data_IF_532834933973
#
_entry.id   IF_532834933973
#
_cell.length_a   1.000
_cell.length_b   1.000
_cell.length_c   1.000
_cell.angle_alpha   90.00
_cell.angle_beta   90.00
_cell.angle_gamma   90.00
#
_symmetry.space_group_name_H-M   'P 1'
#
loop_
_entity.id
_entity.type
_entity.pdbx_description
1 polymer ?
#
# COMPACT_ATOMS: atom_id res chain seq x y z
N UNK A 1 8.56 -15.42 -5.76
CA UNK A 1 8.15 -14.23 -4.44
C UNK A 1 8.96 -13.14 -4.99
N UNK A 2 8.11 -11.92 -4.84
CA UNK A 2 8.87 -10.30 -5.20
C UNK A 2 8.99 -10.09 -3.89
N UNK A 3 10.16 -9.47 -3.63
CA UNK A 3 10.04 -8.43 -2.56
C UNK A 3 9.97 -6.99 -2.20
N UNK A 4 9.28 -5.99 -2.10
CA UNK A 4 8.94 -4.76 -2.50
C UNK A 4 8.99 -3.40 -1.26
N UNK A 5 8.81 -2.56 -1.65
CA UNK A 5 9.09 -1.29 -0.37
C UNK A 5 8.07 -0.12 -0.97
N UNK A 6 7.92 0.68 -0.11
CA UNK A 6 6.51 1.60 -0.77
C UNK A 6 7.56 3.17 -0.46
N UNK A 7 6.98 3.94 -1.57
CA UNK A 7 7.40 5.00 -1.91
C UNK A 7 8.35 6.22 -2.11
N UNK A 8 9.02 5.94 -0.89
CA UNK A 8 10.55 6.33 -0.73
C UNK A 8 11.65 5.60 -1.04
N UNK A 9 12.47 6.21 -1.63
CA UNK A 9 14.16 5.65 -2.36
C UNK A 9 15.04 6.71 -1.16
N UNK A 10 15.64 5.69 -0.78
CA UNK A 10 16.29 6.32 0.64
C UNK A 10 17.87 5.92 0.23
N UNK A 11 18.13 5.03 -0.91
CA UNK A 11 19.24 4.74 -1.21
C UNK A 11 20.30 5.35 -2.26
N UNK A 12 20.87 5.34 -2.85
CA UNK A 12 21.39 6.32 -4.33
C UNK A 12 21.60 7.21 -3.96
N UNK A 13 21.59 8.09 -2.25
CA UNK A 13 21.57 9.36 -2.18
C UNK A 13 20.00 10.30 -2.03
N UNK A 14 18.86 9.39 -2.48
CA UNK A 14 17.80 9.87 -1.97
C UNK A 14 16.91 10.04 -3.64
N UNK A 15 15.75 9.41 -3.92
CA UNK A 15 15.31 9.73 -5.51
C UNK A 15 13.58 10.64 -4.78
N UNK A 16 12.87 11.67 -5.40
CA UNK A 16 12.04 12.01 -5.26
C UNK A 16 10.56 11.16 -5.77
N UNK A 17 10.10 10.68 -5.12
CA UNK A 17 8.61 9.61 -5.32
C UNK A 17 7.88 10.15 -6.69
N UNK A 18 7.21 12.04 -6.73
CA UNK A 18 6.39 12.27 -7.36
C UNK A 18 6.99 14.44 -7.19
N UNK A 19 6.15 14.95 -8.25
CA UNK A 19 6.56 16.61 -8.08
C UNK A 19 5.76 16.56 -6.31
N UNK A 20 6.66 17.34 -5.82
CA UNK A 20 6.04 17.52 -4.66
C UNK A 20 5.76 19.35 -3.98
N UNK A 21 5.87 20.02 -5.43
CA UNK A 21 5.81 21.76 -5.49
C UNK A 21 4.19 21.86 -4.80
N UNK A 22 4.25 22.69 -4.56
CA UNK A 22 2.63 23.29 -4.06
C UNK A 22 2.12 23.71 -5.60
N UNK A 23 0.48 23.51 -5.33
CA UNK A 23 0.05 23.79 -6.29
C UNK A 23 0.23 25.27 -7.06
N UNK A 24 0.27 26.50 -6.60
CA UNK A 24 0.97 27.68 -7.01
C UNK A 24 2.50 27.35 -8.03
N UNK A 25 2.73 26.29 -7.79
CA UNK A 25 3.79 26.11 -8.73
C UNK A 25 4.33 25.48 -9.76
N UNK A 26 2.76 24.93 -9.97
CA UNK A 26 1.86 23.92 -10.99
C UNK A 26 3.22 22.58 -11.11
N UNK A 27 2.97 21.72 -10.09
CA UNK A 27 3.20 20.65 -10.23
C UNK A 27 2.48 19.68 -11.45
N UNK A 28 3.58 19.13 -11.74
CA UNK A 28 2.90 18.06 -12.71
C UNK A 28 3.02 17.22 -13.10
N UNK A 29 2.62 16.03 -13.67
CA UNK A 29 2.36 14.62 -13.60
C UNK A 29 3.53 14.07 -14.69
N UNK A 30 4.26 14.92 -15.49
CA UNK A 30 5.70 14.25 -16.32
C UNK A 30 6.78 14.35 -15.69
N UNK A 31 6.55 15.52 -14.49
CA UNK A 31 7.62 15.56 -13.85
C UNK A 31 7.59 14.16 -13.00
N UNK A 32 6.46 14.04 -12.46
CA UNK A 32 6.57 12.67 -11.36
C UNK A 32 6.97 11.52 -11.94
N UNK A 33 6.38 11.50 -13.29
CA UNK A 33 6.75 10.33 -14.27
C UNK A 33 8.34 10.46 -14.54
N UNK A 34 8.94 11.20 -14.62
CA UNK A 34 10.49 11.07 -15.23
C UNK A 34 11.15 11.13 -13.30
N UNK A 35 10.43 11.17 -12.19
CA UNK A 35 11.01 10.68 -11.00
C UNK A 35 11.07 9.35 -10.50
N UNK A 36 9.70 8.57 -11.48
CA UNK A 36 9.53 7.37 -11.52
C UNK A 36 10.03 6.64 -12.36
N UNK A 37 10.42 7.17 -13.85
CA UNK A 37 11.78 6.49 -14.37
C UNK A 37 13.07 6.39 -13.73
N UNK A 38 13.50 7.16 -13.26
CA UNK A 38 14.68 7.12 -12.18
C UNK A 38 14.83 6.13 -11.17
N UNK A 39 13.53 6.19 -10.69
CA UNK A 39 13.20 4.96 -9.64
C UNK A 39 12.84 3.47 -10.24
N UNK A 40 12.63 3.58 -11.47
CA UNK A 40 12.16 2.16 -12.69
C UNK A 40 14.02 1.56 -12.52
N UNK A 41 14.90 2.28 -13.13
CA UNK A 41 16.50 2.44 -13.39
C UNK A 41 16.72 1.99 -12.13
N UNK A 42 16.51 2.74 -10.37
CA UNK A 42 17.65 2.31 -9.57
C UNK A 42 16.86 0.78 -8.98
N UNK A 43 15.41 0.25 -9.05
CA UNK A 43 14.78 -0.87 -8.82
C UNK A 43 15.64 -2.13 -9.58
N UNK A 44 15.86 -1.49 -10.80
CA UNK A 44 16.26 -2.86 -12.29
C UNK A 44 17.86 -2.87 -11.53
N UNK A 45 18.78 -1.95 -11.37
CA UNK A 45 20.15 -1.76 -10.65
C UNK A 45 20.28 -2.71 -9.37
N UNK A 46 19.26 -2.49 -8.40
CA UNK A 46 18.97 -3.53 -7.43
C UNK A 46 18.16 -4.75 -7.01
N UNK A 47 17.81 -5.23 -8.57
CA UNK A 47 16.98 -6.36 -8.69
C UNK A 47 16.22 -6.18 -7.57
N UNK A 48 15.18 -5.69 -7.88
CA UNK A 48 14.10 -5.31 -6.98
C UNK A 48 12.44 -5.16 -7.57
N UNK A 49 12.02 -5.85 -8.12
CA UNK A 49 10.79 -6.49 -8.73
C UNK A 49 9.43 -6.35 -8.47
N UNK A 50 9.02 -5.07 -7.55
CA UNK A 50 7.86 -5.34 -6.71
C UNK A 50 8.31 -3.47 -5.67
N UNK A 51 7.28 -2.60 -6.29
CA UNK A 51 7.31 -1.07 -5.92
C UNK A 51 5.90 -0.93 -5.73
N UNK A 52 5.62 -0.24 -4.64
CA UNK A 52 4.16 0.91 -4.67
C UNK A 52 4.67 2.31 -4.67
N UNK A 53 4.72 2.87 -5.41
CA UNK A 53 4.00 4.39 -6.21
C UNK A 53 3.46 5.18 -5.26
N UNK A 54 3.92 6.39 -5.50
CA UNK A 54 3.00 7.45 -4.94
C UNK A 54 1.96 8.09 -5.17
N UNK A 55 0.49 7.95 -4.02
CA UNK A 55 -0.66 7.81 -4.10
C UNK A 55 -0.92 9.23 -5.21
N UNK A 56 0.10 10.54 -4.71
CA UNK A 56 0.77 11.89 -5.12
C UNK A 56 1.41 11.65 -7.34
N UNK A 57 1.15 10.57 -7.63
CA UNK A 57 1.79 10.55 -8.72
C UNK A 57 1.23 11.77 -9.99
N UNK A 58 -0.18 11.78 -9.55
CA UNK A 58 -0.49 13.14 -10.47
C UNK A 58 -1.00 14.05 -9.45
N UNK A 59 -0.24 15.23 -8.89
CA UNK A 59 -0.25 15.93 -8.00
C UNK A 59 -1.94 16.65 -8.00
N UNK A 60 -2.63 16.48 -6.97
CA UNK A 60 -3.80 17.33 -7.11
C UNK A 60 -4.88 16.94 -7.56
N UNK A 61 -4.42 15.72 -8.68
CA UNK A 61 -5.76 15.32 -9.53
C UNK A 61 -7.00 15.16 -8.87
N UNK A 62 -7.20 14.48 -7.60
CA UNK A 62 -8.13 14.28 -6.76
C UNK A 62 -8.60 15.53 -5.84
N UNK A 63 -8.26 16.42 -6.07
CA UNK A 63 -8.13 17.94 -5.11
C UNK A 63 -9.59 18.41 -5.67
N UNK A 64 -10.44 18.31 -4.68
CA UNK A 64 -11.52 19.09 -4.88
C UNK A 64 -11.66 20.53 -5.23
N UNK A 65 -10.80 21.55 -4.75
CA UNK A 65 -11.11 22.97 -5.23
C UNK A 65 -9.50 23.45 -6.06
N UNK A 66 -9.21 22.54 -6.87
CA UNK A 66 -8.01 22.37 -7.80
C UNK A 66 -8.44 21.54 -9.17
N UNK A 67 -9.51 21.77 -9.81
CA UNK A 67 -10.25 20.80 -11.04
C UNK A 67 -9.36 20.77 -11.85
N UNK A 68 -8.51 21.90 -12.34
CA UNK A 68 -7.53 22.44 -13.44
C UNK A 68 -6.46 21.30 -13.42
N UNK A 69 -5.98 20.66 -12.71
CA UNK A 69 -4.70 19.44 -12.26
C UNK A 69 -5.85 18.02 -12.70
N UNK A 70 -7.63 17.54 -12.77
CA UNK A 70 -7.77 16.61 -12.68
C UNK A 70 -7.51 16.33 -13.92
N UNK A 71 -7.41 16.55 -15.13
CA UNK A 71 -7.14 16.66 -16.65
C UNK A 71 -5.89 15.91 -16.92
N UNK A 72 -4.54 15.58 -15.88
CA UNK A 72 -2.98 15.74 -16.14
C UNK A 72 -3.27 13.90 -16.48
N UNK A 73 -3.68 12.74 -16.29
CA UNK A 73 -3.60 11.25 -16.49
C UNK A 73 -3.97 11.45 -18.41
N UNK A 74 -5.50 12.30 -18.79
CA UNK A 74 -5.53 11.99 -19.74
C UNK A 74 -4.21 12.93 -21.16
N UNK A 75 -3.99 14.24 -20.15
CA UNK A 75 -2.74 15.07 -21.02
C UNK A 75 -1.54 14.31 -21.07
N UNK A 76 -1.13 13.55 -20.56
CA UNK A 76 0.00 13.03 -20.44
C UNK A 76 0.58 11.14 -21.02
N UNK A 77 -1.11 11.29 -21.34
CA UNK A 77 -1.16 9.60 -22.01
C UNK A 77 -0.06 8.73 -22.26
N UNK A 78 0.42 9.43 -23.67
CA UNK A 78 1.83 8.59 -23.74
C UNK A 78 2.32 8.75 -22.97
N UNK A 79 3.34 9.52 -22.05
CA UNK A 79 4.36 9.82 -21.50
C UNK A 79 3.90 8.13 -20.17
N UNK A 80 2.76 8.26 -19.75
CA UNK A 80 2.19 7.02 -19.03
C UNK A 80 2.22 5.55 -19.86
N UNK A 81 2.55 5.82 -20.70
CA UNK A 81 2.22 4.59 -21.30
C UNK A 81 3.62 3.94 -21.84
N UNK A 82 4.58 4.69 -21.69
CA UNK A 82 6.20 4.45 -22.48
C UNK A 82 6.58 4.26 -20.72
N UNK A 83 5.81 4.66 -19.89
CA UNK A 83 6.54 4.52 -18.13
C UNK A 83 6.34 3.02 -17.69
N UNK A 84 5.31 2.62 -18.19
CA UNK A 84 4.31 1.41 -17.99
C UNK A 84 5.10 0.60 -19.02
N UNK A 85 5.17 0.77 -20.08
CA UNK A 85 5.94 -0.11 -20.91
C UNK A 85 7.43 -0.44 -20.59
N UNK A 86 8.17 0.46 -19.74
CA UNK A 86 9.11 0.49 -19.12
C UNK A 86 9.03 -0.77 -17.99
N UNK A 87 8.24 -0.45 -17.14
CA UNK A 87 7.60 -0.84 -15.76
C UNK A 87 7.86 -2.79 -16.26
N UNK A 88 7.02 -3.09 -17.35
CA UNK A 88 6.88 -4.47 -17.69
C UNK A 88 8.03 -5.56 -17.87
N UNK A 89 8.98 -4.04 -18.80
CA UNK A 89 9.84 -4.87 -19.50
C UNK A 89 11.28 -5.15 -18.67
N UNK A 90 10.95 -4.44 -17.31
CA UNK A 90 12.43 -4.87 -16.14
C UNK A 90 11.22 -5.57 -15.64
N UNK A 91 10.41 -5.86 -15.98
CA UNK A 91 9.46 -6.99 -14.71
C UNK A 91 9.24 -6.95 -13.51
N UNK A 92 8.69 -5.14 -13.29
CA UNK A 92 8.29 -4.48 -11.81
C UNK A 92 6.82 -4.63 -11.86
N UNK A 93 6.30 -5.07 -10.60
CA UNK A 93 5.25 -4.96 -10.81
C UNK A 93 4.74 -3.38 -9.92
N UNK A 94 3.97 -3.03 -10.25
CA UNK A 94 3.69 -1.75 -9.34
C UNK A 94 2.14 -1.33 -8.74
N UNK A 95 2.17 -1.00 -7.73
CA UNK A 95 1.31 -1.21 -7.08
C UNK A 95 1.11 0.57 -6.29
N UNK A 96 -0.56 0.95 -5.58
CA UNK A 96 -0.68 1.99 -5.03
C UNK A 96 -1.30 1.82 -4.00
N UNK A 97 -1.35 2.96 -2.51
CA UNK A 97 -2.11 2.67 -1.30
C UNK A 97 -2.40 3.47 -0.80
N UNK A 98 -3.92 4.17 -1.44
CA UNK A 98 -4.22 5.35 -0.78
C UNK A 98 -3.82 5.82 0.93
N UNK A 99 -4.23 6.85 1.03
CA UNK A 99 -4.06 7.29 2.87
C UNK A 99 -5.07 6.80 3.09
N UNK A 100 -4.93 7.42 4.67
CA UNK A 100 -6.55 6.90 5.59
C UNK A 100 -7.55 7.83 5.26
N UNK A 101 -7.55 8.84 4.24
CA UNK A 101 -8.53 9.50 4.24
C UNK A 101 -9.74 8.94 3.35
N UNK A 102 -8.61 7.93 2.31
CA UNK A 102 -9.42 6.96 1.02
C UNK A 102 -10.85 6.30 1.66
N UNK A 103 -11.68 7.22 2.22
CA UNK A 103 -12.78 6.58 2.79
C UNK A 103 -13.87 5.60 2.56
N UNK A 104 -14.33 4.76 1.69
CA UNK A 104 -15.64 4.94 1.10
C UNK A 104 -16.80 4.31 1.80
N UNK A 105 -16.52 4.07 3.28
CA UNK A 105 -17.44 3.54 4.35
C UNK A 105 -17.44 4.87 5.25
N UNK A 106 -17.42 6.31 5.03
CA UNK A 106 -17.44 7.31 5.58
C UNK A 106 -19.34 7.62 5.55
N UNK A 107 -19.59 7.87 6.91
CA UNK A 107 -20.98 8.07 6.77
C UNK A 107 -21.44 9.47 6.04
N UNK A 108 -19.99 10.57 5.95
CA UNK A 108 -20.26 11.79 5.47
C UNK A 108 -19.99 11.56 3.43
N UNK A 109 -21.00 11.95 3.07
CA UNK A 109 -20.99 11.34 1.26
C UNK A 109 -20.21 12.32 0.61
N UNK A 110 -19.74 13.34 1.12
CA UNK A 110 -18.50 14.20 0.21
C UNK A 110 -17.34 13.55 0.56
N UNK A 111 -17.01 13.17 1.70
CA UNK A 111 -16.12 12.02 2.04
C UNK A 111 -15.95 11.40 1.15
N UNK A 112 -17.01 10.02 0.94
CA UNK A 112 -16.76 8.90 -0.03
C UNK A 112 -16.90 9.48 -1.20
N UNK A 113 -17.39 10.75 -1.87
CA UNK A 113 -17.33 10.93 -3.06
C UNK A 113 -15.55 11.50 -3.12
N UNK A 114 -15.13 12.04 -2.53
CA UNK A 114 -13.34 12.69 -2.68
C UNK A 114 -12.87 11.25 -2.39
N UNK A 115 -13.26 10.10 -1.69
CA UNK A 115 -12.70 8.77 -2.16
C UNK A 115 -12.40 8.21 -2.89
N UNK A 116 -13.84 8.03 -3.94
CA UNK A 116 -14.44 7.75 -5.09
C UNK A 116 -13.40 8.18 -6.26
N UNK A 117 -13.21 9.49 -6.10
CA UNK A 117 -12.85 10.75 -7.00
C UNK A 117 -11.24 10.38 -7.18
N UNK A 118 -10.31 9.70 -5.84
CA UNK A 118 -9.65 9.14 -5.61
C UNK A 118 -9.01 7.95 -6.25
N UNK A 119 -9.62 6.85 -5.71
CA UNK A 119 -9.43 5.64 -6.82
C UNK A 119 -10.29 5.90 -7.97
N UNK A 120 -10.61 6.49 -8.68
CA UNK A 120 -10.71 6.90 -10.30
C UNK A 120 -9.54 6.92 -10.87
N UNK A 121 -8.56 8.18 -10.22
CA UNK A 121 -7.34 8.51 -10.24
C UNK A 121 -6.44 7.61 -10.40
N UNK A 122 -6.50 6.81 -9.54
CA UNK A 122 -5.23 5.79 -9.34
C UNK A 122 -5.59 4.75 -10.64
N UNK A 123 -6.92 4.50 -10.69
CA UNK A 123 -6.72 3.55 -11.76
C UNK A 123 -6.78 4.26 -13.23
N UNK A 124 -6.83 5.26 -13.43
CA UNK A 124 -6.72 6.50 -14.83
C UNK A 124 -5.30 6.27 -15.11
N UNK A 125 -4.37 6.29 -13.80
CA UNK A 125 -2.99 6.43 -13.76
C UNK A 125 -2.17 4.53 -14.35
N UNK A 126 -2.98 3.67 -13.84
CA UNK A 126 -2.67 2.02 -13.89
C UNK A 126 -3.26 1.88 -15.42
N UNK A 127 -3.81 2.07 -15.80
CA UNK A 127 -4.85 1.80 -17.23
C UNK A 127 -4.30 2.61 -18.40
N UNK A 128 -3.85 4.00 -18.16
CA UNK A 128 -2.78 4.71 -18.86
C UNK A 128 -1.30 3.95 -19.27
N UNK A 129 -0.56 3.56 -18.08
CA UNK A 129 0.14 2.93 -17.90
C UNK A 129 0.08 1.50 -18.80
N UNK A 130 -0.71 1.28 -18.74
CA UNK A 130 -1.20 -0.39 -19.55
C UNK A 130 -0.51 -1.36 -18.24
N UNK A 131 -0.84 -1.08 -17.12
CA UNK A 131 -0.13 -2.34 -16.06
C UNK A 131 -1.56 -3.70 -15.89
N UNK A 132 -0.54 -4.65 -15.68
CA UNK A 132 -1.48 -5.81 -15.97
C UNK A 132 -2.31 -5.40 -14.43
N UNK A 133 -3.17 -6.81 -14.32
CA UNK A 133 -4.39 -7.07 -13.59
C UNK A 133 -3.70 -7.11 -12.18
N UNK A 134 -2.60 -7.46 -11.89
CA UNK A 134 -1.58 -7.94 -10.27
C UNK A 134 -1.23 -6.44 -10.56
N UNK A 135 -1.17 -5.07 -10.94
CA UNK A 135 -1.02 -3.84 -10.28
C UNK A 135 -2.49 -3.06 -9.76
N UNK A 136 -2.50 -3.31 -8.59
CA UNK A 136 -3.79 -2.55 -7.40
C UNK A 136 -3.26 -1.29 -6.44
N UNK A 137 -4.30 -1.20 -6.09
CA UNK A 137 -4.93 0.04 -5.45
C UNK A 137 -5.45 -0.54 -4.16
N UNK A 138 -4.38 -0.61 -2.97
CA UNK A 138 -4.78 -0.99 -1.77
C UNK A 138 -5.65 -0.14 -1.04
N UNK A 139 -6.66 -0.86 0.13
CA UNK A 139 -7.41 0.30 0.33
C UNK A 139 -8.01 -0.50 1.95
N UNK A 140 -7.95 0.31 3.06
CA UNK A 140 -8.10 0.07 4.30
C UNK A 140 -10.39 -0.19 3.74
N UNK A 141 -10.74 -0.45 4.73
CA UNK A 141 -12.29 -0.51 4.66
C UNK A 141 -12.40 0.94 5.69
N UNK A 142 -11.95 1.45 6.70
CA UNK A 142 -12.26 2.75 6.92
C UNK A 142 -12.58 2.52 8.27
N UNK A 143 -13.45 3.68 8.76
CA UNK A 143 -14.09 3.62 10.20
C UNK A 143 -15.28 2.72 10.33
N UNK A 144 -15.93 2.34 11.82
CA UNK A 144 -16.78 1.48 12.14
C UNK A 144 -18.19 2.12 12.80
N UNK A 145 -18.61 3.42 12.57
CA UNK A 145 -19.19 4.07 12.97
C UNK A 145 -20.58 3.06 12.63
N UNK A 146 -21.28 3.43 13.78
CA UNK A 146 -22.35 2.18 13.56
C UNK A 146 -22.49 0.59 13.93
N UNK A 147 -21.13 0.61 13.96
CA UNK A 147 -20.74 -1.21 14.10
C UNK A 147 -19.97 -1.57 12.66
N UNK A 148 -19.33 -2.94 12.78
CA UNK A 148 -18.56 -3.30 11.55
C UNK A 148 -19.54 -3.73 10.77
N UNK A 149 -20.89 -4.27 11.30
CA UNK A 149 -21.81 -4.62 9.37
C UNK A 149 -22.12 -3.28 9.26
N UNK A 150 -22.52 -2.51 9.41
CA UNK A 150 -22.90 -1.00 8.61
C UNK A 150 -21.83 -0.47 8.10
N UNK A 151 -20.74 -0.61 8.76
CA UNK A 151 -19.12 -0.07 7.93
C UNK A 151 -18.95 -0.66 6.89
N UNK A 152 -19.36 -2.19 6.79
CA UNK A 152 -19.23 -3.21 5.16
C UNK A 152 -20.13 -2.43 4.47
N UNK A 153 -21.78 -2.57 5.11
CA UNK A 153 -22.36 -2.09 4.43
C UNK A 153 -21.95 -1.01 3.41
N UNK A 154 -22.00 0.27 4.13
CA UNK A 154 -21.64 1.62 3.45
C UNK A 154 -20.28 1.54 2.73
N UNK A 155 -19.00 0.53 3.17
CA UNK A 155 -18.13 0.06 1.82
C UNK A 155 -18.70 -0.79 0.56
N UNK A 156 -19.17 -1.28 0.64
CA UNK A 156 -19.94 -1.84 -0.43
C UNK A 156 -20.81 -0.83 -1.10
N UNK A 157 -21.86 -0.02 -0.58
CA UNK A 157 -22.41 0.99 -1.22
C UNK A 157 -21.40 2.30 -2.25
N UNK A 158 -20.40 2.11 -1.33
CA UNK A 158 -19.25 3.33 -1.67
C UNK A 158 -18.68 3.06 -2.99
N UNK A 159 -18.14 1.34 -2.73
CA UNK A 159 -18.04 1.18 -3.63
C UNK A 159 -18.25 0.48 -5.04
N UNK A 160 -19.53 0.20 -4.86
CA UNK A 160 -20.38 0.32 -6.02
C UNK A 160 -20.40 1.66 -6.66
N UNK A 161 -20.49 2.58 -6.18
CA UNK A 161 -20.33 3.89 -6.75
C UNK A 161 -19.09 4.05 -7.75
N UNK A 162 -17.96 3.10 -7.65
CA UNK A 162 -16.62 3.25 -8.93
C UNK A 162 -16.94 2.78 -10.00
N UNK A 163 -16.25 3.58 -11.10
CA UNK A 163 -15.86 2.69 -12.63
C UNK A 163 -15.63 1.04 -12.75
N UNK A 164 -16.31 0.91 -13.42
CA UNK A 164 -15.83 -1.05 -13.76
C UNK A 164 -14.19 -1.19 -13.58
N UNK A 165 -13.69 -0.08 -14.28
CA UNK A 165 -11.44 0.10 -14.06
C UNK A 165 -11.26 0.05 -12.80
N UNK A 166 -11.76 1.16 -11.80
CA UNK A 166 -11.72 1.31 -10.57
C UNK A 166 -11.64 0.58 -9.77
N UNK A 167 -13.18 -0.20 -9.97
CA UNK A 167 -13.28 -1.48 -9.27
C UNK A 167 -12.37 -2.61 -9.34
N UNK A 168 -11.85 -2.87 -10.75
CA UNK A 168 -11.28 -3.83 -11.19
C UNK A 168 -9.82 -3.64 -10.49
N UNK A 169 -9.25 -2.62 -10.29
CA UNK A 169 -8.07 -2.25 -9.60
C UNK A 169 -8.04 -2.36 -7.83
N UNK A 170 -8.93 -2.22 -7.34
CA UNK A 170 -9.45 -2.05 -5.88
C UNK A 170 -9.11 -3.45 -5.15
N UNK A 171 -8.23 -3.15 -4.51
CA UNK A 171 -8.15 -4.83 -2.94
C UNK A 171 -7.94 -3.91 -1.64
N UNK A 172 -8.66 -5.16 -0.95
CA UNK A 172 -9.15 -4.68 0.81
C UNK A 172 -8.12 -5.31 1.44
N UNK A 173 -7.54 -4.45 2.95
CA UNK A 173 -6.51 -5.02 3.66
C UNK A 173 -7.25 -4.87 4.57
N UNK A 174 -6.72 -6.12 5.90
CA UNK A 174 -7.20 -6.04 7.30
C UNK A 174 -6.14 -4.99 7.64
N UNK A 175 -7.30 -4.06 8.87
CA UNK A 175 -6.53 -3.24 9.65
C UNK A 175 -6.23 -4.06 10.78
N UNK A 176 -5.75 -2.49 11.76
CA UNK A 176 -4.46 -3.06 13.45
C UNK A 176 -5.54 -2.80 14.24
N UNK A 177 -7.02 -2.63 13.85
CA UNK A 177 -8.42 -2.10 15.08
C UNK A 177 -9.64 -2.57 14.60
N UNK A 178 -10.05 -2.24 13.67
CA UNK A 178 -11.36 -2.67 13.63
C UNK A 178 -11.84 -3.61 12.59
N UNK A 179 -11.19 -3.68 11.66
CA UNK A 179 -11.55 -4.69 10.27
C UNK A 179 -10.62 -5.92 10.24
N UNK A 180 -10.65 -7.11 10.84
CA UNK A 180 -10.26 -8.22 11.16
C UNK A 180 -9.49 -9.26 9.90
N UNK A 181 -9.09 -10.04 9.63
CA UNK A 181 -9.19 -10.79 8.05
C UNK A 181 -10.14 -11.29 8.07
N UNK A 182 -11.44 -11.47 9.17
CA UNK A 182 -12.90 -12.15 8.76
C UNK A 182 -13.40 -11.13 8.19
N UNK A 183 -13.35 -9.68 8.62
CA UNK A 183 -14.38 -9.22 8.37
C UNK A 183 -13.91 -8.46 6.58
N UNK A 184 -12.83 -8.80 6.14
CA UNK A 184 -12.46 -8.28 5.11
C UNK A 184 -12.58 -9.34 3.71
N UNK A 185 -12.76 -10.68 4.68
CA UNK A 185 -12.88 -11.93 3.51
C UNK A 185 -14.79 -11.66 3.24
N UNK A 186 -15.37 -11.29 4.25
CA UNK A 186 -16.53 -11.12 4.36
C UNK A 186 -17.05 -10.00 3.06
N UNK A 187 -16.12 -9.09 3.01
CA UNK A 187 -16.21 -7.96 2.65
C UNK A 187 -15.79 -8.07 0.76
N UNK A 188 -14.92 -9.20 0.59
CA UNK A 188 -14.27 -9.94 -0.52
C UNK A 188 -15.29 -10.91 -0.87
N UNK A 189 -16.13 -11.61 -0.66
CA UNK A 189 -17.16 -12.11 -0.38
C UNK A 189 -18.00 -11.00 -1.59
N UNK A 190 -18.58 -10.21 -0.88
CA UNK A 190 -19.69 -9.46 -1.53
C UNK A 190 -18.98 -8.37 -2.76
N UNK A 191 -17.78 -8.06 -2.90
CA UNK A 191 -17.80 -7.31 -3.61
C UNK A 191 -16.50 -7.78 -5.33
N UNK A 192 -16.57 -9.31 -4.59
CA UNK A 192 -15.58 -10.09 -5.75
C UNK A 192 -14.23 -9.54 -5.76
N UNK A 193 -13.90 -8.34 -4.36
CA UNK A 193 -12.15 -8.14 -4.80
C UNK A 193 -11.51 -9.11 -3.70
N UNK A 194 -9.84 -8.83 -4.47
CA UNK A 194 -8.89 -9.94 -3.50
C UNK A 194 -9.01 -9.26 -1.83
N UNK A 195 -8.37 -9.60 -0.66
CA UNK A 195 -7.86 -9.40 0.13
C UNK A 195 -5.95 -9.26 0.00
N UNK A 196 -5.76 -8.42 -0.05
CA UNK A 196 -4.12 -7.54 0.94
C UNK A 196 -4.13 -8.41 2.31
N UNK A 197 -3.34 -9.69 3.32
CA UNK A 197 -3.19 -9.24 3.79
C UNK A 197 -1.98 -8.92 4.64
N UNK A 198 -2.11 -7.94 5.85
CA UNK A 198 -1.04 -7.35 6.35
C UNK A 198 -1.15 -8.63 7.82
N UNK A 199 0.20 -8.92 7.77
CA UNK A 199 0.55 -9.59 8.99
C UNK A 199 0.59 -9.15 10.40
N UNK A 200 0.95 -7.51 10.60
CA UNK A 200 1.26 -7.04 11.66
C UNK A 200 -0.20 -6.34 12.22
N UNK A 201 -1.01 -6.35 11.12
CA UNK A 201 -2.44 -5.50 11.41
C UNK A 201 -3.08 -6.84 12.21
N UNK A 202 -2.91 -8.35 11.29
CA UNK A 202 -3.46 -9.03 12.36
C UNK A 202 -3.24 -9.65 13.16
N UNK A 203 -2.00 -9.48 13.68
CA UNK A 203 -1.59 -9.80 14.99
C UNK A 203 -1.91 -9.04 16.03
N UNK A 204 -1.89 -7.60 15.51
CA UNK A 204 -2.65 -6.64 16.27
C UNK A 204 -4.04 -6.71 16.56
N UNK A 205 -4.80 -7.33 15.53
CA UNK A 205 -6.19 -7.35 15.60
C UNK A 205 -6.96 -8.78 14.97
N UNK A 206 -7.17 -8.87 15.65
CA UNK A 206 -7.84 -10.87 15.37
C UNK A 206 -9.00 -11.35 16.12
N UNK A 207 -9.90 -10.83 16.35
CA UNK A 207 -10.83 -11.29 17.10
C UNK A 207 -11.41 -12.61 16.50
N UNK A 208 -10.88 -13.36 15.56
CA UNK A 208 -11.40 -14.61 15.29
C UNK A 208 -10.46 -15.76 15.36
N UNK A 209 -9.24 -15.60 15.76
CA UNK A 209 -8.22 -16.32 16.68
C UNK A 209 -7.48 -17.04 15.41
N UNK A 210 -7.49 -16.97 14.42
CA UNK A 210 -7.30 -17.30 13.19
C UNK A 210 -6.18 -17.69 12.78
N UNK A 211 -5.09 -18.57 12.98
CA UNK A 211 -3.42 -18.81 12.62
C UNK A 211 -3.23 -18.26 11.69
N UNK A 212 -1.70 -17.45 11.84
CA UNK A 212 -1.13 -16.65 10.62
C UNK A 212 -0.95 -17.46 9.06
N UNK A 213 -0.32 -18.74 9.36
CA UNK A 213 -0.56 -19.60 8.06
C UNK A 213 -2.20 -19.94 7.64
N UNK A 214 -2.98 -19.85 7.98
CA UNK A 214 -4.52 -20.42 7.70
C UNK A 214 -4.86 -18.71 6.87
N UNK A 215 -4.92 -17.56 7.78
CA UNK A 215 -4.57 -16.62 7.30
C UNK A 215 -4.66 -15.83 6.00
N UNK A 216 -3.45 -16.44 5.70
CA UNK A 216 -2.39 -15.90 4.67
C UNK A 216 -3.21 -17.29 3.38
N UNK A 217 -3.61 -18.22 3.99
CA UNK A 217 -4.56 -19.53 2.51
C UNK A 217 -5.59 -18.55 2.23
N UNK A 218 -6.37 -18.16 3.19
CA UNK A 218 -7.67 -17.62 3.32
C UNK A 218 -7.64 -16.50 2.39
N UNK A 219 -6.81 -15.43 2.65
CA UNK A 219 -6.27 -14.01 1.77
C UNK A 219 -6.21 -14.56 0.33
N UNK A 220 -4.87 -15.89 0.25
CA UNK A 220 -4.28 -15.82 -0.98
C UNK A 220 -5.69 -16.50 -2.03
N UNK A 221 -6.38 -17.22 -1.18
CA UNK A 221 -7.91 -17.63 -2.11
C UNK A 221 -8.86 -16.90 -2.47
N UNK A 222 -8.54 -15.68 -2.24
CA UNK A 222 -9.64 -14.56 -2.90
C UNK A 222 -9.14 -13.80 -3.98
N UNK A 223 -7.92 -14.45 -4.34
CA UNK A 223 -7.02 -13.88 -5.59
C UNK A 223 -7.66 -15.03 -7.06
N UNK A 224 -7.54 -13.83 -8.09
CA UNK A 224 -8.18 -14.47 -9.20
C UNK A 224 -6.78 -15.98 -9.66
N UNK A 225 -7.14 -16.82 -10.31
CA UNK A 225 -6.27 -17.90 -10.71
C UNK A 225 -5.21 -17.06 -12.24
N UNK A 226 -4.26 -17.47 -11.45
CA UNK A 226 -2.56 -17.19 -12.23
C UNK A 226 -2.07 -15.52 -12.07
N UNK A 227 -2.77 -15.00 -10.79
CA UNK A 227 -1.71 -13.54 -10.24
C UNK A 227 -1.74 -14.26 -8.72
N UNK A 228 -0.73 -14.11 -8.77
CA UNK A 228 0.43 -13.93 -7.29
C UNK A 228 0.10 -13.24 -6.19
N UNK A 229 -0.82 -13.62 -5.35
CA UNK A 229 -1.35 -12.77 -4.34
C UNK A 229 -0.18 -11.98 -3.52
N UNK A 230 -0.49 -10.48 -3.22
CA UNK A 230 0.45 -9.75 -2.46
C UNK A 230 -0.30 -9.20 -1.03
N UNK A 231 0.79 -9.61 -0.17
CA UNK A 231 0.76 -9.06 1.41
C UNK A 231 1.40 -8.30 1.78
N UNK A 232 1.18 -7.33 2.95
CA UNK A 232 2.33 -7.13 3.72
C UNK A 232 2.96 -7.69 4.69
N UNK A 233 4.08 -7.09 4.75
CA UNK A 233 4.76 -7.74 5.92
C UNK A 233 5.72 -6.38 7.00
N UNK A 234 5.71 -6.12 7.89
CA UNK A 234 6.25 -5.85 8.71
C UNK A 234 6.57 -6.32 9.78
N UNK A 235 7.25 -5.77 10.97
CA UNK A 235 8.07 -6.56 12.43
C UNK A 235 7.76 -4.59 13.18
N UNK A 236 7.07 -5.21 14.16
CA UNK A 236 6.86 -3.81 15.06
C UNK A 236 8.46 -2.87 15.69
N UNK A 237 7.85 -1.70 15.80
CA UNK A 237 9.26 -1.13 16.42
C UNK A 237 9.56 -1.78 17.95
N UNK A 238 10.77 -1.68 18.06
CA UNK A 238 11.16 -2.35 19.61
C UNK A 238 11.78 -1.24 20.73
N UNK A 239 11.88 -0.20 19.85
CA UNK A 239 12.75 1.30 20.49
C UNK A 239 11.91 2.14 21.11
N UNK A 240 12.27 2.47 22.14
CA UNK A 240 11.26 3.88 22.59
C UNK A 240 11.37 4.54 22.11
N UNK A 241 10.31 5.41 22.25
CA UNK A 241 9.92 6.80 21.58
C UNK A 241 9.89 7.36 22.64
N UNK A 242 10.35 8.81 22.40
CA UNK A 242 10.47 10.09 22.67
C UNK A 242 8.92 10.68 22.54
N UNK A 243 7.88 10.89 23.48
CA UNK A 243 6.62 11.11 23.19
C UNK A 243 6.72 12.63 23.93
N UNK A 244 6.46 13.29 23.34
CA UNK A 244 6.03 14.96 23.48
C UNK A 244 4.56 15.38 23.93
N UNK A 245 4.16 15.66 25.73
CA UNK A 245 2.68 15.99 25.49
C UNK A 245 2.52 17.70 26.51
N UNK A 246 2.03 17.91 25.18
CA UNK A 246 1.61 19.57 25.85
C UNK A 246 0.65 19.67 27.36
N UNK A 247 1.47 20.21 28.55
CA UNK A 247 0.80 20.13 29.61
C UNK A 247 0.67 21.65 29.95
N UNK A 248 -0.45 22.37 30.23
CA UNK A 248 -0.13 23.92 29.57
C UNK A 248 0.58 24.48 29.21
N UNK A 249 1.52 25.22 29.51
CA UNK A 249 2.52 26.29 28.97
C UNK A 249 3.59 25.33 28.55
N UNK A 250 3.91 24.22 29.21
CA UNK A 250 5.08 23.45 29.01
C UNK A 250 4.55 22.30 28.05
N UNK A 251 6.05 21.67 27.77
CA UNK A 251 6.16 20.58 26.99
C UNK A 251 6.95 19.33 27.92
N UNK A 252 6.10 18.34 28.35
CA UNK A 252 7.09 17.47 29.31
C UNK A 252 7.45 16.06 28.13
N UNK A 253 8.42 15.72 28.04
CA UNK A 253 8.78 14.62 27.19
C UNK A 253 8.86 13.17 28.75
N UNK A 254 8.06 12.34 27.67
CA UNK A 254 8.31 11.16 28.26
C UNK A 254 8.95 9.87 27.02
N UNK A 255 9.94 8.88 27.60
CA UNK A 255 9.91 7.64 26.96
C UNK A 255 8.77 6.86 27.47
N UNK A 256 8.24 6.39 26.25
CA UNK A 256 6.98 5.00 26.28
C UNK A 256 8.00 3.65 25.08
N UNK A 257 6.71 2.90 25.51
CA UNK A 257 7.41 1.83 24.32
C UNK A 257 6.35 2.12 23.28
N UNK A 258 6.86 1.72 21.92
CA UNK A 258 5.97 1.87 21.25
C UNK A 258 4.81 1.10 21.31
N UNK A 259 3.62 0.87 20.65
CA UNK A 259 2.49 0.33 20.28
C UNK A 259 3.33 -0.86 19.52
N UNK A 260 2.44 -1.92 19.30
CA UNK A 260 2.58 -3.19 18.43
C UNK A 260 2.58 -3.06 16.81
N UNK A 261 1.47 -2.26 16.91
CA UNK A 261 1.41 -1.71 15.65
C UNK A 261 2.65 -0.45 15.00
N UNK A 262 3.22 0.00 15.46
CA UNK A 262 4.25 1.09 15.28
C UNK A 262 5.41 0.33 14.39
N UNK A 263 5.53 0.14 13.00
CA UNK A 263 6.51 -0.16 12.08
C UNK A 263 7.59 0.18 12.41
N UNK A 264 8.64 -0.90 12.37
CA UNK A 264 10.82 -0.72 12.53
C UNK A 264 10.62 -0.30 11.34
N UNK A 265 12.12 0.22 12.15
CA UNK A 265 12.56 0.61 10.84
C UNK A 265 13.38 0.18 9.32
N UNK A 266 14.05 -1.40 10.63
CA UNK A 266 14.27 -2.41 9.44
C UNK A 266 13.18 -4.07 9.94
N UNK A 267 13.42 -4.50 9.39
CA UNK A 267 12.70 -5.81 9.12
C UNK A 267 13.34 -6.55 10.04
N UNK A 268 13.14 -7.37 11.20
CA UNK A 268 13.25 -8.20 12.09
C UNK A 268 13.99 -9.73 11.29
N UNK A 269 15.00 -10.43 10.37
CA UNK A 269 15.49 -11.11 9.42
C UNK A 269 15.08 -12.56 10.45
N UNK A 270 15.24 -13.04 12.18
CA UNK A 270 14.30 -14.17 12.33
C UNK A 270 13.40 -13.81 12.43
N UNK A 271 12.04 -12.88 12.39
CA UNK A 271 10.71 -13.01 12.20
C UNK A 271 10.33 -13.14 10.64
N UNK A 272 11.16 -12.84 9.91
CA UNK A 272 11.20 -12.55 8.66
C UNK A 272 11.51 -14.66 7.71
N UNK A 273 12.43 -15.10 8.04
CA UNK A 273 12.93 -16.42 8.25
C UNK A 273 11.79 -17.27 8.62
N UNK A 274 11.10 -17.24 10.03
CA UNK A 274 9.89 -17.84 10.83
C UNK A 274 8.95 -17.95 9.76
N UNK A 275 8.34 -16.42 9.03
CA UNK A 275 7.34 -16.08 8.32
C UNK A 275 7.38 -17.16 7.15
N UNK A 276 8.92 -17.08 6.50
CA UNK A 276 8.69 -18.05 5.30
C UNK A 276 8.47 -19.52 5.36
N UNK A 277 9.24 -19.90 6.33
CA UNK A 277 8.85 -21.19 6.51
C UNK A 277 7.62 -22.04 7.41
N UNK A 278 7.01 -21.12 7.87
CA UNK A 278 5.91 -21.13 8.52
C UNK A 278 4.32 -20.82 8.44
N UNK A 279 4.49 -19.36 7.46
CA UNK A 279 3.37 -18.93 7.30
C UNK A 279 3.14 -19.15 5.74
N UNK A 280 4.48 -18.76 5.01
CA UNK A 280 4.14 -18.93 3.43
C UNK A 280 4.25 -20.44 2.93
N UNK A 281 5.07 -21.40 3.73
CA UNK A 281 5.24 -22.64 3.36
C UNK A 281 4.84 -23.31 1.92
N UNK A 282 5.89 -22.69 1.15
CA UNK A 282 5.74 -22.89 -0.37
C UNK A 282 4.48 -22.37 -1.28
N UNK A 283 3.99 -21.06 -0.81
CA UNK A 283 2.62 -20.70 -1.39
C UNK A 283 3.48 -19.32 -2.16
N UNK A 284 3.08 -19.07 -3.65
CA UNK A 284 3.92 -18.41 -4.23
C UNK A 284 2.67 -17.04 -3.85
N UNK A 285 3.92 -15.80 -3.51
CA UNK A 285 3.18 -14.65 -2.84
C UNK A 285 4.10 -13.68 -3.12
N UNK A 286 3.51 -12.21 -3.63
CA UNK A 286 4.26 -11.18 -3.68
C UNK A 286 4.60 -10.31 -2.33
N UNK A 287 5.75 -9.79 -1.35
CA UNK A 287 6.02 -9.15 0.07
C UNK A 287 6.08 -7.84 -0.28
N UNK A 288 5.26 -6.68 0.19
CA UNK A 288 5.43 -5.70 0.71
C UNK A 288 6.31 -5.31 1.83
N UNK A 289 7.22 -5.23 1.66
CA UNK A 289 7.93 -4.86 3.00
C UNK A 289 7.37 -3.78 3.46
N UNK A 290 6.91 -3.39 4.83
CA UNK A 290 6.20 -2.11 5.23
C UNK A 290 7.23 -1.55 6.35
N UNK A 291 8.71 -1.12 6.39
CA UNK A 291 9.49 -0.49 6.98
C UNK A 291 9.97 0.55 6.64
N UNK A 292 10.28 1.33 7.82
CA UNK A 292 10.52 3.19 7.58
C UNK A 292 11.98 3.51 6.76
N UNK A 293 13.03 2.66 6.89
CA UNK A 293 14.13 2.54 6.02
C UNK A 293 13.77 2.23 4.81
N UNK A 294 12.66 1.74 4.34
CA UNK A 294 12.09 1.32 2.91
C UNK A 294 13.48 0.50 1.82
N UNK A 295 13.25 0.29 1.25
CA UNK A 295 14.67 0.13 0.00
C UNK A 295 16.07 -0.55 0.97
N UNK A 296 16.64 0.65 1.79
CA UNK A 296 17.24 -0.11 2.66
C UNK A 296 17.08 -0.82 3.87
N UNK A 297 15.84 -1.34 3.95
CA UNK A 297 15.15 -2.37 4.20
C UNK A 297 15.67 -3.67 3.94
N UNK A 298 14.72 -3.48 2.76
CA UNK A 298 14.74 -4.89 1.86
C UNK A 298 15.79 -5.40 1.71
N UNK A 299 17.03 -4.15 1.06
CA UNK A 299 18.25 -4.37 0.60
C UNK A 299 18.94 -5.12 2.06
N UNK A 300 18.92 -4.66 3.22
CA UNK A 300 19.43 -5.12 4.15
C UNK A 300 19.37 -6.88 4.84
N UNK A 301 18.10 -6.70 4.51
CA UNK A 301 16.83 -8.29 4.97
C UNK A 301 17.67 -8.55 3.93
N UNK A 302 17.84 -8.82 2.43
CA UNK A 302 18.16 -9.85 1.75
C UNK A 302 20.33 -10.35 2.13
N UNK A 303 20.74 -9.11 2.35
CA UNK A 303 22.11 -9.27 2.11
C UNK A 303 22.05 -10.35 3.59
N UNK A 304 21.00 -10.01 4.80
CA UNK A 304 21.00 -10.81 6.27
C UNK A 304 20.86 -12.80 5.84
N UNK A 305 19.80 -12.98 4.65
CA UNK A 305 19.40 -13.92 4.45
C UNK A 305 20.32 -14.85 3.93
N UNK A 306 20.80 -13.90 3.08
CA UNK A 306 21.99 -14.56 1.73
C UNK A 306 23.34 -14.81 2.31
N UNK A 307 23.58 -13.94 3.59
CA UNK A 307 24.44 -15.13 4.53
C UNK A 307 24.58 -15.64 5.98
N UNK A 308 23.23 -15.50 6.04
CA UNK A 308 22.37 -17.11 6.95
C UNK A 308 22.89 -18.39 6.30
N UNK A 309 21.96 -18.29 4.81
CA UNK A 309 22.19 -19.60 3.62
C UNK A 309 23.62 -19.75 3.46
N UNK A 310 24.55 -18.65 3.60
CA UNK A 310 25.75 -19.16 2.98
C UNK A 310 26.76 -19.95 4.16
N UNK A 311 26.61 -20.20 5.46
CA UNK A 311 26.96 -20.71 6.41
C UNK A 311 26.36 -21.97 7.16
#
# INVERSE_FOLDING_TARGET
>A
MRLGFAVKVLGGGGLPSHDTRRWQSEPSLDVSLSHLEAILEYLDDQDIRFYRMATALAPYASHPDLPQFREQPARHAERLAAVGARARELGIRLSTHPGQYTVLNSEDPEVRRLAAVELEVQAELMDGMGLPPESVVVVHVGGAAGGVDAGLDRFEAGFGTLSEAARARVVIENDDRTYGLRDVLRLSERTGRPVVWDILHHRCHDPAGIPDHEALRLAAATWPDGIVPKLHFSTPRTDVEERKRRVGRRVERRLVLPPMRAHADLIDPLAFEAFLDHVVDGLEVDVMLEAKAKDLALLRLREQLQRARAS
#
